data_IF_083913492461
#
_entry.id   IF_083913492461
#
_cell.length_a   1.000
_cell.length_b   1.000
_cell.length_c   1.000
_cell.angle_alpha   90.00
_cell.angle_beta   90.00
_cell.angle_gamma   90.00
#
_symmetry.space_group_name_H-M   'P 1'
#
loop_
_entity.id
_entity.type
_entity.pdbx_description
1 polymer ?
#
# COMPACT_ATOMS: atom_id res chain seq x y z
N UNK A 1 18.71 -3.37 17.35
CA UNK A 1 19.06 -2.79 16.96
C UNK A 1 19.01 -1.93 15.90
N UNK A 2 20.16 -1.24 15.80
CA UNK A 2 19.87 0.52 15.33
C UNK A 2 20.01 0.25 13.35
N UNK A 3 18.73 0.71 12.82
CA UNK A 3 18.82 0.69 11.46
C UNK A 3 19.65 1.99 11.16
N UNK A 4 20.08 1.96 10.23
CA UNK A 4 20.99 2.98 9.44
C UNK A 4 20.25 3.78 8.56
N UNK A 5 20.33 4.78 7.86
CA UNK A 5 19.60 5.30 6.50
C UNK A 5 20.93 5.00 5.76
N UNK A 6 20.56 4.40 4.67
CA UNK A 6 21.49 4.23 3.96
C UNK A 6 20.95 4.92 2.51
N UNK A 7 19.79 5.57 2.09
CA UNK A 7 19.31 6.08 1.12
C UNK A 7 18.52 6.97 1.44
N UNK A 8 17.73 8.40 0.92
CA UNK A 8 16.56 8.82 0.93
C UNK A 8 16.11 9.51 -0.45
N UNK A 9 15.03 8.94 -0.88
CA UNK A 9 14.47 10.06 -2.22
C UNK A 9 13.18 10.60 -2.03
N UNK A 10 13.43 11.81 -2.53
CA UNK A 10 11.39 12.46 -2.76
C UNK A 10 11.99 12.80 -4.41
N UNK A 11 10.85 11.82 -5.06
CA UNK A 11 10.98 12.23 -6.64
C UNK A 11 9.20 11.88 -6.86
N UNK A 12 8.73 12.76 -8.08
CA UNK A 12 7.76 12.67 -9.00
C UNK A 12 7.25 10.78 -8.83
N UNK A 13 5.85 10.55 -8.73
CA UNK A 13 5.11 9.18 -8.84
C UNK A 13 5.48 8.48 -10.13
N UNK A 14 5.56 9.22 -11.32
CA UNK A 14 5.83 8.94 -12.89
C UNK A 14 7.84 9.10 -13.39
N UNK A 15 8.33 8.89 -12.20
CA UNK A 15 9.88 8.55 -12.29
C UNK A 15 10.33 7.52 -13.14
N UNK A 16 9.58 6.95 -14.45
CA UNK A 16 9.86 6.44 -15.27
C UNK A 16 11.18 7.49 -16.29
N UNK A 17 11.92 6.47 -17.23
CA UNK A 17 12.69 7.47 -17.89
C UNK A 17 12.63 8.80 -18.08
N UNK A 18 11.91 9.37 -17.92
CA UNK A 18 12.26 11.18 -18.39
C UNK A 18 11.37 11.83 -16.81
N UNK A 19 11.84 11.09 -16.10
CA UNK A 19 11.62 12.17 -14.35
C UNK A 19 11.89 13.56 -14.54
N UNK A 20 11.09 14.73 -14.68
CA UNK A 20 11.87 15.87 -14.38
C UNK A 20 12.03 16.06 -12.59
N UNK A 21 13.13 15.80 -12.26
CA UNK A 21 13.57 15.89 -11.43
C UNK A 21 13.43 15.32 -9.84
N UNK A 22 14.61 14.79 -9.28
CA UNK A 22 14.23 13.87 -7.86
C UNK A 22 15.50 14.20 -6.78
N UNK A 23 15.26 14.20 -6.21
CA UNK A 23 16.23 14.45 -4.67
C UNK A 23 16.88 13.12 -4.59
N UNK A 24 17.76 12.86 -4.27
CA UNK A 24 18.63 11.72 -3.87
C UNK A 24 19.41 11.63 -3.13
N UNK A 25 19.56 11.39 -1.57
CA UNK A 25 20.27 12.08 -0.76
C UNK A 25 21.18 10.20 -0.12
N UNK A 26 22.45 9.95 -0.20
CA UNK A 26 22.89 8.67 0.31
C UNK A 26 23.37 9.39 1.52
N UNK A 27 23.62 8.48 2.38
CA UNK A 27 24.25 8.39 3.99
C UNK A 27 25.44 8.91 3.99
N UNK A 28 26.42 8.99 2.59
CA UNK A 28 27.81 9.40 2.96
C UNK A 28 28.33 10.01 1.99
N UNK A 29 27.91 9.60 0.78
CA UNK A 29 28.04 10.80 -0.45
C UNK A 29 26.83 10.79 -1.60
N UNK A 30 26.39 11.80 -1.98
CA UNK A 30 25.86 11.95 -3.19
C UNK A 30 26.88 12.36 -4.33
N UNK A 31 26.31 10.97 -5.22
CA UNK A 31 26.97 11.74 -6.90
C UNK A 31 25.85 12.26 -7.66
N UNK A 32 26.09 13.42 -8.42
CA UNK A 32 25.52 14.05 -9.12
C UNK A 32 24.86 13.44 -10.41
N UNK A 33 24.25 13.23 -10.63
CA UNK A 33 23.48 12.23 -11.87
C UNK A 33 22.56 13.62 -12.33
N UNK A 34 22.51 13.71 -14.22
CA UNK A 34 21.69 14.24 -14.91
C UNK A 34 20.07 14.84 -14.07
N UNK A 35 19.62 14.07 -13.53
CA UNK A 35 18.40 14.46 -13.32
C UNK A 35 18.06 14.62 -11.60
N UNK A 36 18.90 15.06 -10.56
CA UNK A 36 19.31 15.11 -9.57
C UNK A 36 19.42 16.84 -9.45
N UNK A 37 18.35 17.47 -8.17
CA UNK A 37 18.14 19.09 -8.05
C UNK A 37 18.96 19.25 -7.02
N UNK A 38 19.46 18.52 -6.44
CA UNK A 38 20.63 18.83 -5.45
C UNK A 38 21.97 17.86 -5.43
N UNK A 39 22.52 18.42 -4.66
CA UNK A 39 24.03 17.93 -4.45
C UNK A 39 24.24 17.86 -2.96
N UNK A 40 23.87 16.94 -1.96
CA UNK A 40 23.43 17.25 -0.41
C UNK A 40 24.28 15.89 -0.03
N UNK A 41 24.18 16.20 1.42
CA UNK A 41 24.61 15.16 2.71
C UNK A 41 23.08 15.28 3.36
N UNK A 42 22.84 14.29 3.55
CA UNK A 42 21.89 14.11 5.06
C UNK A 42 22.56 14.07 6.51
N UNK A 43 22.25 14.85 7.35
CA UNK A 43 22.26 15.11 8.37
C UNK A 43 21.45 14.89 9.33
N UNK A 44 20.20 15.25 9.20
CA UNK A 44 19.15 14.41 9.95
C UNK A 44 17.72 14.24 9.42
N UNK A 45 17.15 12.93 9.44
CA UNK A 45 15.30 12.87 9.31
C UNK A 45 14.63 12.42 10.52
N UNK A 46 13.66 12.88 10.30
CA UNK A 46 12.81 12.88 11.93
C UNK A 46 11.54 12.72 11.07
N UNK A 47 9.88 12.07 11.70
CA UNK A 47 8.85 12.17 11.40
C UNK A 47 8.77 10.40 11.03
N UNK A 48 10.01 9.74 11.39
CA UNK A 48 9.37 7.66 10.82
C UNK A 48 9.19 6.84 11.71
N UNK A 49 9.18 7.48 13.32
CA UNK A 49 9.27 6.98 14.32
C UNK A 49 7.97 6.39 14.87
N UNK A 50 6.59 6.71 14.11
CA UNK A 50 5.26 7.04 14.37
C UNK A 50 4.50 8.09 14.07
N UNK A 51 3.22 7.87 13.86
CA UNK A 51 2.61 8.97 13.67
C UNK A 51 2.35 9.57 14.88
N UNK A 52 1.83 10.82 15.18
CA UNK A 52 0.79 11.67 15.86
C UNK A 52 -0.43 10.83 15.88
N UNK A 53 -1.37 10.75 17.13
CA UNK A 53 -2.31 10.24 17.34
C UNK A 53 -3.16 11.42 18.04
N UNK A 54 -3.89 11.76 16.99
CA UNK A 54 -5.18 12.67 17.66
C UNK A 54 -6.17 11.90 18.98
N UNK A 55 -6.38 11.75 20.13
CA UNK A 55 -6.82 10.92 21.03
C UNK A 55 -8.75 11.92 20.93
N UNK A 56 -9.88 11.15 20.43
CA UNK A 56 -11.21 12.28 20.21
C UNK A 56 -11.70 11.55 21.70
N UNK A 57 -12.49 12.35 22.74
CA UNK A 57 -12.44 12.09 23.92
C UNK A 57 -13.86 13.57 23.90
N UNK A 58 -15.10 12.78 24.55
CA UNK A 58 -15.76 14.36 25.26
C UNK A 58 -16.04 14.35 26.50
N UNK A 59 -16.82 14.93 27.65
CA UNK A 59 -16.94 14.72 28.87
C UNK A 59 -18.16 14.26 29.07
N UNK A 60 -18.36 13.42 29.93
CA UNK A 60 -19.31 12.08 30.13
C UNK A 60 -20.18 13.49 31.41
N UNK A 61 -21.60 12.71 31.06
CA UNK A 61 -22.43 13.65 31.77
C UNK A 61 -22.54 13.63 33.42
N UNK A 62 -21.75 12.70 33.93
CA UNK A 62 -21.68 12.56 35.30
C UNK A 62 -20.25 12.76 35.81
N UNK A 63 -19.29 13.30 35.11
CA UNK A 63 -17.90 13.67 35.07
C UNK A 63 -17.00 12.96 34.39
N UNK A 64 -15.76 13.34 34.36
CA UNK A 64 -14.59 12.31 33.53
C UNK A 64 -14.90 12.40 31.99
N UNK A 65 -14.06 11.77 31.28
CA UNK A 65 -14.36 11.60 29.77
C UNK A 65 -14.47 10.61 29.07
N UNK A 66 -15.70 10.48 28.21
CA UNK A 66 -15.54 9.42 27.72
C UNK A 66 -14.62 9.48 25.91
N UNK A 67 -13.63 8.55 26.12
CA UNK A 67 -13.35 8.03 24.98
C UNK A 67 -13.65 7.44 23.31
N UNK A 68 -14.11 7.97 22.56
CA UNK A 68 -14.78 8.25 21.33
C UNK A 68 -13.99 7.93 19.92
N UNK A 69 -12.43 7.75 19.81
CA UNK A 69 -11.69 7.14 19.47
C UNK A 69 -10.15 7.80 19.37
N UNK A 70 -9.21 6.63 18.74
CA UNK A 70 -8.06 7.66 18.27
C UNK A 70 -7.79 8.00 16.75
N UNK A 71 -7.66 9.05 15.73
CA UNK A 71 -7.12 9.22 14.31
C UNK A 71 -5.66 9.45 14.79
N UNK A 72 -5.14 8.55 13.91
CA UNK A 72 -4.19 9.30 12.93
C UNK A 72 -3.84 10.12 12.28
N UNK A 73 -3.34 11.51 12.68
CA UNK A 73 -2.77 12.92 11.90
C UNK A 73 -2.04 12.25 10.43
N UNK A 74 -2.11 13.51 9.57
CA UNK A 74 -1.26 14.16 8.62
C UNK A 74 0.23 13.42 8.98
N UNK A 75 1.05 12.67 8.77
CA UNK A 75 2.67 12.80 9.20
C UNK A 75 3.39 13.56 8.58
N UNK A 76 4.44 14.34 9.07
CA UNK A 76 5.24 15.22 8.50
C UNK A 76 6.59 14.34 9.40
N UNK A 77 7.38 14.68 7.94
CA UNK A 77 8.90 14.25 7.41
C UNK A 77 9.76 15.43 7.67
N UNK A 78 10.80 15.24 8.50
CA UNK A 78 11.73 16.57 8.99
C UNK A 78 12.88 16.33 8.36
N UNK A 79 13.74 16.89 6.88
CA UNK A 79 15.17 16.22 6.54
C UNK A 79 15.81 17.31 6.45
N UNK A 80 16.60 17.25 7.07
CA UNK A 80 17.40 18.41 6.96
C UNK A 80 18.90 17.79 6.21
N UNK A 81 19.56 18.93 5.04
CA UNK A 81 20.29 18.44 4.67
C UNK A 81 21.33 19.50 4.48
N UNK A 82 22.67 18.90 4.50
CA UNK A 82 23.90 19.88 4.09
C UNK A 82 24.31 20.03 2.46
N UNK A 83 24.05 21.29 1.60
CA UNK A 83 24.38 20.94 0.72
C UNK A 83 25.86 20.99 0.23
N UNK A 84 26.49 20.24 -1.11
CA UNK A 84 27.51 19.94 -1.07
C UNK A 84 27.43 20.81 -2.90
N UNK A 85 28.34 21.73 -2.66
CA UNK A 85 28.27 22.90 -4.08
C UNK A 85 29.95 23.50 -4.04
N UNK A 86 30.59 23.94 -4.99
CA UNK A 86 31.63 24.43 -5.08
C UNK A 86 31.70 25.72 -5.36
N UNK A 87 30.39 26.31 -5.04
CA UNK A 87 30.39 27.59 -4.73
C UNK A 87 29.06 28.25 -3.99
N UNK A 88 28.64 29.12 -3.67
CA UNK A 88 27.65 29.89 -3.66
C UNK A 88 26.79 30.10 -4.48
N UNK A 89 26.59 30.33 -5.76
CA UNK A 89 25.92 30.15 -6.78
C UNK A 89 25.44 28.88 -7.35
N UNK A 90 26.20 28.32 -7.36
CA UNK A 90 26.53 26.69 -7.60
C UNK A 90 24.99 26.40 -6.60
N UNK A 91 25.34 26.18 -5.13
CA UNK A 91 24.31 25.99 -4.06
C UNK A 91 22.87 26.52 -3.87
N UNK A 92 22.82 27.96 -4.57
CA UNK A 92 21.58 28.69 -4.93
C UNK A 92 20.78 28.13 -5.94
N UNK A 93 21.51 27.62 -7.13
CA UNK A 93 20.68 27.36 -8.40
C UNK A 93 20.14 25.87 -7.59
N UNK A 94 20.77 25.24 -7.19
CA UNK A 94 20.67 23.68 -6.55
C UNK A 94 19.67 23.94 -5.57
N UNK A 95 19.11 24.84 -4.62
CA UNK A 95 18.20 25.61 -3.86
C UNK A 95 16.92 25.63 -5.11
N UNK A 96 16.83 26.21 -5.60
CA UNK A 96 16.32 26.93 -7.05
C UNK A 96 15.14 25.22 -7.69
N UNK A 97 16.41 24.74 -7.94
CA UNK A 97 15.75 23.79 -8.48
C UNK A 97 14.90 22.60 -7.44
N UNK A 98 15.72 22.52 -6.16
CA UNK A 98 14.34 22.42 -4.80
C UNK A 98 13.52 22.60 -4.96
N UNK A 99 13.51 23.89 -4.78
CA UNK A 99 11.58 24.76 -4.72
C UNK A 99 11.32 24.24 -6.05
N UNK A 100 11.60 24.29 -6.89
CA UNK A 100 10.95 23.74 -8.79
C UNK A 100 10.34 22.55 -8.38
N UNK A 101 11.02 21.68 -7.25
CA UNK A 101 10.66 20.16 -7.17
C UNK A 101 9.08 20.53 -5.92
N UNK A 102 9.58 21.24 -4.72
CA UNK A 102 8.50 21.87 -3.96
C UNK A 102 6.92 21.94 -5.10
N UNK A 103 6.94 22.69 -5.82
CA UNK A 103 5.55 22.72 -6.37
C UNK A 103 5.23 21.76 -6.99
N UNK A 104 5.74 20.69 -6.51
CA UNK A 104 4.70 19.77 -7.49
C UNK A 104 4.09 19.12 -6.45
N UNK A 105 2.51 18.74 -7.48
CA UNK A 105 1.35 18.45 -6.02
C UNK A 105 1.43 17.08 -5.49
N UNK A 106 2.08 16.50 -5.92
CA UNK A 106 2.27 14.44 -5.33
C UNK A 106 4.03 14.35 -5.67
N UNK A 107 3.98 13.63 -4.52
CA UNK A 107 5.57 13.56 -4.68
C UNK A 107 6.09 12.20 -3.72
N UNK A 108 6.57 11.39 -3.67
CA UNK A 108 7.10 10.08 -2.76
C UNK A 108 8.40 10.05 -2.59
N UNK A 109 7.92 9.91 -1.15
CA UNK A 109 9.25 10.08 -0.26
C UNK A 109 9.50 8.90 0.17
N UNK A 110 10.89 8.01 -0.05
CA UNK A 110 11.03 7.05 -0.15
C UNK A 110 12.43 7.02 1.17
N UNK A 111 12.34 5.82 1.74
CA UNK A 111 14.03 5.52 2.46
C UNK A 111 14.00 4.57 2.89
N UNK A 112 14.91 4.28 2.42
CA UNK A 112 15.95 2.68 2.50
C UNK A 112 16.99 2.99 3.90
N UNK A 113 16.67 1.54 4.53
CA UNK A 113 17.61 1.59 6.12
C UNK A 113 18.29 0.21 5.79
N UNK A 114 19.02 -0.10 6.38
CA UNK A 114 20.15 -1.09 6.55
C UNK A 114 20.57 -1.54 7.29
N UNK A 115 20.03 -2.83 8.22
CA UNK A 115 20.34 -3.03 9.52
C UNK A 115 21.60 -3.83 9.76
N UNK A 116 22.15 -4.02 10.65
CA UNK A 116 23.37 -4.48 11.22
C UNK A 116 23.83 -5.69 10.47
N UNK A 117 22.96 -6.56 10.45
CA UNK A 117 23.44 -7.38 9.23
C UNK A 117 23.22 -7.49 8.28
N UNK A 118 23.06 -6.65 7.40
CA UNK A 118 23.01 -6.43 6.02
C UNK A 118 21.80 -6.55 4.97
N UNK A 119 20.73 -6.58 5.87
CA UNK A 119 19.42 -6.71 5.13
C UNK A 119 19.10 -5.21 5.04
N UNK A 120 18.37 -4.92 3.68
CA UNK A 120 17.73 -3.82 3.43
C UNK A 120 16.49 -3.89 3.54
N UNK A 121 16.00 -2.54 4.02
CA UNK A 121 14.54 -2.43 3.85
C UNK A 121 13.81 -1.15 3.18
N UNK A 122 13.36 -1.04 2.36
CA UNK A 122 12.45 0.03 1.93
C UNK A 122 10.96 0.59 2.46
N UNK A 123 11.14 1.72 2.91
CA UNK A 123 9.78 2.06 2.68
C UNK A 123 9.46 3.37 1.97
N UNK A 124 8.14 3.73 2.13
CA UNK A 124 7.98 5.13 1.19
C UNK A 124 6.50 5.51 1.43
N UNK A 125 6.31 7.05 1.18
CA UNK A 125 5.08 7.28 1.70
C UNK A 125 4.70 8.25 0.34
N UNK A 126 3.50 8.83 -0.17
CA UNK A 126 2.78 9.58 -0.52
C UNK A 126 2.85 10.82 -0.20
N UNK A 127 2.99 12.27 -0.91
CA UNK A 127 2.95 13.73 -0.12
C UNK A 127 3.12 15.25 -0.96
N UNK A 128 3.11 15.76 0.03
CA UNK A 128 3.98 16.97 -0.79
C UNK A 128 5.03 17.78 0.12
N UNK A 129 6.05 18.19 -0.13
CA UNK A 129 6.90 19.48 -0.05
C UNK A 129 5.86 20.55 0.50
N UNK A 130 5.83 21.00 1.91
CA UNK A 130 4.85 21.93 2.66
C UNK A 130 5.63 23.22 2.75
N UNK A 131 7.92 23.07 3.06
CA UNK A 131 8.11 23.92 3.16
C UNK A 131 10.11 23.57 3.00
N UNK A 132 10.35 24.63 2.18
CA UNK A 132 11.74 24.37 2.06
C UNK A 132 12.54 25.67 2.61
N UNK A 133 13.07 25.32 4.25
CA UNK A 133 14.11 26.13 4.43
C UNK A 133 15.13 26.08 4.59
N UNK A 134 15.74 27.19 3.68
CA UNK A 134 17.25 27.59 2.66
C UNK A 134 18.32 28.45 3.36
N UNK A 135 18.30 28.31 4.70
CA UNK A 135 19.49 29.91 5.15
C UNK A 135 20.77 29.84 4.64
N UNK A 136 20.94 30.54 3.48
CA UNK A 136 21.86 30.52 2.45
C UNK A 136 23.27 31.52 3.12
N UNK A 137 22.72 32.75 3.82
CA UNK A 137 24.15 33.15 4.37
C UNK A 137 24.23 32.87 6.25
N UNK A 138 23.55 31.94 6.72
CA UNK A 138 24.35 31.14 7.84
C UNK A 138 24.99 30.03 7.79
N UNK A 139 26.05 30.64 8.76
CA UNK A 139 26.74 29.71 8.95
C UNK A 139 27.12 27.68 8.80
N UNK A 140 26.00 27.49 9.29
CA UNK A 140 25.66 26.35 9.16
C UNK A 140 24.92 25.55 7.64
N UNK A 141 24.58 26.63 6.90
CA UNK A 141 24.17 26.24 5.49
C UNK A 141 23.56 24.76 5.51
N UNK A 142 22.66 24.53 6.14
CA UNK A 142 21.89 23.76 6.32
C UNK A 142 20.40 23.73 5.72
N UNK A 143 19.98 22.50 4.76
CA UNK A 143 18.42 22.89 4.36
C UNK A 143 17.46 22.25 5.14
N UNK A 144 16.52 22.38 5.82
CA UNK A 144 15.50 22.12 6.32
C UNK A 144 14.14 21.96 5.21
N UNK A 145 13.75 20.56 4.60
CA UNK A 145 12.61 20.18 3.80
C UNK A 145 12.05 19.16 4.72
N UNK A 146 10.68 20.27 4.87
CA UNK A 146 9.27 19.68 5.32
C UNK A 146 8.27 18.95 4.71
N UNK A 147 8.53 17.48 4.50
CA UNK A 147 7.25 17.02 3.74
C UNK A 147 6.12 16.34 4.56
N UNK A 148 4.77 16.60 4.33
CA UNK A 148 3.59 16.40 4.90
C UNK A 148 2.86 15.13 3.92
N UNK A 149 2.59 14.07 4.34
CA UNK A 149 2.19 12.83 3.91
C UNK A 149 0.52 12.66 4.62
N UNK A 150 -0.16 12.63 3.83
CA UNK A 150 -1.76 12.40 3.97
C UNK A 150 -1.45 11.12 5.02
N UNK A 151 -1.13 10.28 4.35
CA UNK A 151 -0.90 9.10 5.04
C UNK A 151 -0.25 8.49 6.44
N UNK A 152 -0.91 8.07 7.68
CA UNK A 152 -0.23 8.07 8.70
C UNK A 152 0.64 6.93 8.84
N UNK A 153 1.03 6.10 7.61
CA UNK A 153 1.63 4.64 7.79
C UNK A 153 2.69 5.13 6.87
N UNK A 154 3.82 4.17 6.68
CA UNK A 154 4.93 4.26 5.86
C UNK A 154 4.13 2.94 4.52
N UNK A 155 4.55 2.52 3.55
CA UNK A 155 4.34 1.53 2.84
C UNK A 155 5.36 0.95 2.66
N UNK A 156 5.41 -0.47 2.42
CA UNK A 156 7.04 -1.81 2.21
C UNK A 156 6.68 -1.93 0.67
N UNK A 157 7.15 -2.45 0.30
CA UNK A 157 7.12 -3.21 -0.91
C UNK A 157 6.13 -4.48 -0.73
N UNK A 158 5.62 -5.14 -2.23
CA UNK A 158 4.10 -5.85 -2.21
C UNK A 158 5.06 -7.03 -1.58
N UNK A 159 4.46 -8.27 -0.85
CA UNK A 159 5.35 -9.27 -0.46
C UNK A 159 4.14 -10.38 -1.28
N UNK A 160 4.50 -11.53 -1.92
CA UNK A 160 3.82 -12.51 -1.66
C UNK A 160 3.77 -13.60 -0.73
N UNK A 161 2.60 -13.68 -0.54
CA UNK A 161 2.47 -14.75 0.93
C UNK A 161 1.71 -16.30 0.34
N UNK A 162 1.94 -16.54 -0.98
CA UNK A 162 1.34 -17.67 -1.35
C UNK A 162 2.51 -18.89 -1.05
N UNK A 163 1.68 -19.60 0.12
CA UNK A 163 2.23 -20.96 0.58
C UNK A 163 2.73 -20.27 2.27
N UNK A 164 2.31 -19.62 2.82
CA UNK A 164 2.71 -19.19 4.08
C UNK A 164 0.83 -19.38 4.86
N UNK A 165 -0.01 -19.86 4.00
CA UNK A 165 -1.61 -19.78 4.22
C UNK A 165 -2.26 -21.78 4.18
N UNK A 166 -2.99 -21.80 5.39
CA UNK A 166 -4.11 -22.97 4.49
C UNK A 166 -5.10 -22.31 4.12
N UNK A 167 -5.76 -23.09 3.10
CA UNK A 167 -6.97 -22.89 2.36
C UNK A 167 -7.38 -23.82 2.71
N UNK A 168 -8.73 -23.46 3.05
CA UNK A 168 -9.69 -24.51 3.40
C UNK A 168 -11.04 -23.75 2.48
N UNK A 169 -11.70 -24.64 1.29
CA UNK A 169 -13.10 -24.64 0.82
C UNK A 169 -13.76 -25.31 1.24
N UNK A 170 -14.97 -24.62 1.43
CA UNK A 170 -16.58 -25.27 1.03
C UNK A 170 -17.27 -24.62 0.60
N UNK A 171 -18.38 -25.87 0.34
CA UNK A 171 -19.84 -25.39 -0.73
C UNK A 171 -20.81 -25.13 0.43
N UNK A 172 -21.07 -24.15 0.77
CA UNK A 172 -22.63 -24.42 1.36
C UNK A 172 -23.78 -24.08 0.70
N UNK A 173 -25.34 -24.21 1.10
CA UNK A 173 -26.23 -24.10 -0.02
C UNK A 173 -26.41 -23.82 -1.29
N UNK A 174 -25.77 -22.50 -1.28
CA UNK A 174 -25.81 -21.45 -2.23
C UNK A 174 -24.50 -20.77 -2.14
N UNK A 175 -23.69 -21.48 -2.98
CA UNK A 175 -22.43 -20.99 -3.44
C UNK A 175 -21.15 -21.64 -3.54
N UNK A 176 -19.82 -21.35 -3.05
CA UNK A 176 -18.82 -21.69 -2.47
C UNK A 176 -17.96 -20.47 -1.71
N UNK A 177 -17.39 -21.04 -0.62
CA UNK A 177 -16.45 -20.29 0.27
C UNK A 177 -14.70 -20.63 -0.21
N UNK A 178 -14.00 -19.78 0.13
CA UNK A 178 -12.41 -19.90 0.53
C UNK A 178 -12.39 -19.16 1.74
N UNK A 179 -12.20 -19.65 2.47
CA UNK A 179 -10.74 -19.08 3.91
C UNK A 179 -9.68 -19.37 3.98
N UNK A 180 -8.95 -18.07 3.59
CA UNK A 180 -7.50 -18.33 3.46
C UNK A 180 -7.14 -17.98 5.02
N UNK A 181 -6.46 -18.92 5.82
CA UNK A 181 -6.07 -19.08 7.16
C UNK A 181 -4.41 -18.63 7.39
N UNK A 182 -3.83 -17.42 7.81
CA UNK A 182 -2.78 -17.18 7.95
C UNK A 182 -1.76 -17.87 9.18
N UNK A 183 -1.04 -17.92 8.18
CA UNK A 183 -0.13 -18.97 9.41
C UNK A 183 1.14 -17.71 10.21
N UNK A 184 0.79 -17.36 11.06
CA UNK A 184 1.74 -15.79 11.59
C UNK A 184 3.02 -16.35 11.70
N UNK A 185 4.09 -16.28 10.60
CA UNK A 185 5.50 -16.35 10.64
C UNK A 185 5.92 -15.05 11.79
N UNK A 186 7.09 -15.10 12.35
CA UNK A 186 8.06 -14.21 12.92
C UNK A 186 8.23 -13.13 12.10
N UNK A 187 8.56 -13.46 10.91
CA UNK A 187 9.00 -12.60 9.86
C UNK A 187 7.81 -11.62 9.28
N UNK A 188 6.97 -12.44 9.22
CA UNK A 188 5.35 -11.31 8.67
C UNK A 188 4.91 -10.85 9.60
N UNK A 189 5.47 -10.93 10.47
CA UNK A 189 4.44 -9.96 12.13
C UNK A 189 5.42 -8.98 11.71
N UNK A 190 6.77 -8.69 11.47
CA UNK A 190 7.77 -8.06 11.37
C UNK A 190 7.15 -7.05 10.13
N UNK A 191 6.92 -7.82 9.62
CA UNK A 191 6.48 -6.65 8.11
C UNK A 191 5.65 -6.01 7.69
N UNK A 192 4.83 -5.64 8.68
CA UNK A 192 3.77 -5.02 8.65
C UNK A 192 3.14 -4.20 9.64
N UNK A 193 3.17 -3.43 10.65
CA UNK A 193 2.19 -2.80 11.97
C UNK A 193 1.16 -2.37 12.01
N UNK A 194 0.26 -2.02 10.79
CA UNK A 194 -0.88 -1.63 10.44
C UNK A 194 -1.21 -2.21 9.31
N UNK A 195 -2.84 -1.80 9.30
CA UNK A 195 -3.70 -2.60 8.44
C UNK A 195 -3.30 -2.58 6.95
N UNK A 196 -3.12 -3.46 6.52
CA UNK A 196 -2.53 -3.27 5.01
C UNK A 196 -3.72 -3.73 4.11
N UNK A 197 -3.86 -3.40 3.15
CA UNK A 197 -4.13 -3.52 1.48
C UNK A 197 -3.38 -5.16 1.25
N UNK A 198 -4.14 -5.48 0.01
CA UNK A 198 -3.93 -6.67 -0.31
C UNK A 198 -5.20 -6.71 -1.80
N UNK A 199 -4.00 -7.96 -2.42
CA UNK A 199 -4.85 -7.84 -4.00
C UNK A 199 -4.14 -9.43 -3.79
N UNK A 200 -5.64 -10.07 -4.40
CA UNK A 200 -6.32 -11.58 -3.96
C UNK A 200 -6.68 -11.65 -5.85
N UNK A 201 -5.91 -12.60 -6.31
CA UNK A 201 -6.71 -13.43 -7.28
C UNK A 201 -6.63 -15.02 -7.24
N UNK A 202 -8.26 -14.83 -7.75
CA UNK A 202 -8.77 -16.10 -8.15
C UNK A 202 -8.65 -17.40 -9.31
N UNK A 203 -7.77 -18.01 -9.38
CA UNK A 203 -8.43 -19.03 -11.03
C UNK A 203 -9.60 -19.52 -10.90
N UNK A 204 -10.62 -19.33 -11.45
CA UNK A 204 -11.87 -20.01 -11.16
C UNK A 204 -12.49 -20.84 -12.63
N UNK A 205 -12.60 -21.90 -12.37
CA UNK A 205 -13.17 -23.16 -13.70
C UNK A 205 -14.68 -22.47 -14.40
N UNK A 206 -14.37 -22.31 -15.24
CA UNK A 206 -14.93 -21.72 -16.60
C UNK A 206 -16.52 -22.55 -16.48
N UNK A 207 -16.95 -23.48 -16.36
CA UNK A 207 -18.24 -24.15 -15.92
C UNK A 207 -18.96 -23.63 -14.66
N UNK A 208 -18.07 -22.97 -13.63
CA UNK A 208 -18.83 -21.93 -12.42
C UNK A 208 -18.93 -20.76 -12.91
N UNK A 209 -17.97 -20.18 -13.79
CA UNK A 209 -17.10 -18.88 -13.82
C UNK A 209 -18.37 -18.24 -14.40
N UNK A 210 -19.44 -18.51 -15.64
CA UNK A 210 -20.40 -18.16 -15.81
C UNK A 210 -21.69 -18.32 -14.92
N UNK A 211 -21.55 -18.82 -14.45
CA UNK A 211 -22.74 -18.75 -13.09
C UNK A 211 -22.21 -18.19 -12.20
N UNK A 212 -21.33 -17.93 -11.63
CA UNK A 212 -20.75 -16.77 -10.23
C UNK A 212 -21.97 -15.29 -10.37
N UNK A 213 -22.62 -14.91 -9.52
CA UNK A 213 -23.40 -13.73 -9.89
C UNK A 213 -23.09 -12.33 -8.67
N UNK A 214 -22.34 -13.56 -7.61
CA UNK A 214 -22.06 -12.09 -6.60
C UNK A 214 -20.63 -12.69 -6.05
N UNK A 215 -19.87 -12.21 -5.76
CA UNK A 215 -18.47 -12.01 -5.28
C UNK A 215 -18.19 -11.30 -4.00
N UNK A 216 -17.72 -11.86 -2.75
CA UNK A 216 -17.66 -10.88 -1.66
C UNK A 216 -16.17 -11.89 -0.93
N UNK A 217 -15.63 -10.70 -0.79
CA UNK A 217 -14.28 -10.86 -0.01
C UNK A 217 -14.56 -10.06 1.31
N UNK A 218 -14.05 -10.92 2.29
CA UNK A 218 -14.50 -9.94 3.81
C UNK A 218 -13.06 -10.85 4.69
N UNK A 219 -12.59 -9.81 5.83
CA UNK A 219 -12.02 -9.95 6.48
C UNK A 219 -13.37 -9.79 8.07
N UNK A 220 -12.03 -10.01 9.59
CA UNK A 220 -13.38 -9.93 10.41
C UNK A 220 -14.04 -9.25 10.76
N UNK A 221 -13.82 -7.84 10.02
CA UNK A 221 -15.11 -6.95 10.28
C UNK A 221 -15.35 -6.44 9.73
N UNK A 222 -15.03 -6.38 8.29
CA UNK A 222 -15.05 -5.54 7.09
C UNK A 222 -15.48 -6.27 5.67
N UNK A 223 -16.25 -5.68 4.57
CA UNK A 223 -16.76 -6.75 3.42
C UNK A 223 -16.68 -6.13 2.26
N UNK A 224 -16.44 -6.27 1.17
CA UNK A 224 -16.46 -6.00 -0.52
C UNK A 224 -17.39 -6.84 -1.03
N UNK A 225 -18.20 -6.22 -1.66
CA UNK A 225 -18.89 -7.52 -2.68
C UNK A 225 -19.09 -6.87 -4.22
N UNK A 226 -19.12 -7.51 -4.79
CA UNK A 226 -19.37 -6.86 -6.28
C UNK A 226 -20.79 -8.44 -6.60
N UNK A 227 -21.76 -7.53 -7.06
CA UNK A 227 -22.89 -8.13 -7.94
C UNK A 227 -23.38 -7.80 -9.07
N UNK A 228 -23.93 -8.49 -10.10
CA UNK A 228 -25.21 -8.22 -11.31
C UNK A 228 -26.50 -8.96 -10.97
N UNK A 229 -27.34 -8.13 -11.34
CA UNK A 229 -28.34 -8.19 -10.38
C UNK A 229 -29.20 -9.51 -11.83
N UNK A 230 -28.47 -9.08 -12.87
CA UNK A 230 -29.13 -10.00 -14.28
C UNK A 230 -28.35 -11.24 -14.94
N UNK A 231 -26.91 -11.16 -14.77
CA UNK A 231 -26.57 -11.97 -15.62
C UNK A 231 -25.02 -12.36 -14.58
N UNK A 232 -24.22 -12.96 -14.93
CA UNK A 232 -22.97 -14.20 -14.55
C UNK A 232 -21.77 -12.69 -13.56
N UNK A 233 -20.94 -12.56 -13.09
CA UNK A 233 -20.05 -11.79 -13.50
C UNK A 233 -19.01 -11.38 -14.27
N UNK A 234 -18.77 -13.45 -14.87
CA UNK A 234 -17.85 -13.80 -16.17
C UNK A 234 -18.71 -13.60 -17.03
N UNK A 235 -19.02 -13.08 -18.41
CA UNK A 235 -19.32 -13.75 -19.72
C UNK A 235 -18.13 -14.13 -20.36
N UNK A 236 -18.65 -15.18 -21.30
CA UNK A 236 -18.26 -15.63 -22.14
C UNK A 236 -16.84 -16.54 -22.02
N UNK A 237 -16.61 -17.21 -20.54
CA UNK A 237 -15.75 -17.88 -20.13
C UNK A 237 -15.58 -19.25 -20.74
N UNK A 238 -14.88 -19.56 -21.25
CA UNK A 238 -14.93 -21.23 -21.88
C UNK A 238 -14.92 -21.83 -20.90
N UNK A 239 -15.86 -22.61 -21.01
CA UNK A 239 -16.01 -24.60 -19.37
C UNK A 239 -14.32 -25.21 -19.68
N UNK A 240 -13.99 -25.11 -21.29
CA UNK A 240 -12.41 -25.89 -20.95
C UNK A 240 -11.11 -24.65 -20.43
N UNK A 241 -11.56 -23.30 -19.90
CA UNK A 241 -10.90 -22.32 -19.68
C UNK A 241 -10.57 -22.11 -18.00
N UNK A 242 -10.01 -21.13 -17.32
CA UNK A 242 -10.62 -20.35 -16.04
C UNK A 242 -10.55 -19.40 -16.51
N UNK A 243 -11.91 -18.34 -15.72
CA UNK A 243 -11.66 -16.89 -15.31
C UNK A 243 -10.91 -16.69 -14.22
N UNK A 244 -10.51 -15.34 -14.55
CA UNK A 244 -9.91 -14.67 -13.15
C UNK A 244 -10.52 -13.90 -12.52
N UNK A 245 -11.05 -14.01 -11.03
CA UNK A 245 -11.10 -12.50 -10.18
C UNK A 245 -10.38 -12.32 -9.59
N UNK A 246 -9.89 -10.69 -9.34
CA UNK A 246 -9.09 -10.22 -8.82
C UNK A 246 -9.40 -9.45 -8.17
N UNK A 247 -9.29 -9.66 -6.42
CA UNK A 247 -9.79 -8.38 -5.61
C UNK A 247 -8.47 -7.39 -5.22
N UNK A 248 -8.41 -6.15 -5.48
CA UNK A 248 -7.46 -5.45 -5.29
C UNK A 248 -8.00 -4.31 -4.38
N UNK A 249 -7.54 -4.53 -3.42
CA UNK A 249 -8.04 -3.54 -2.31
C UNK A 249 -7.29 -2.50 -2.14
N UNK A 250 -5.74 -2.05 -2.89
CA UNK A 250 -5.28 -0.65 -2.91
C UNK A 250 -5.89 -0.06 -3.95
N UNK A 251 -6.39 -0.25 -5.17
CA UNK A 251 -7.36 0.26 -5.83
C UNK A 251 -9.20 0.80 -5.49
N UNK A 252 -9.50 -0.62 -4.54
CA UNK A 252 -10.88 -0.82 -3.86
C UNK A 252 -11.65 -1.24 -5.64
N UNK A 253 -10.97 -1.70 -6.20
CA UNK A 253 -11.84 -2.34 -7.25
C UNK A 253 -11.92 -4.38 -7.32
N UNK A 254 -12.57 -4.49 -8.50
CA UNK A 254 -12.80 -5.85 -8.67
C UNK A 254 -12.47 -5.94 -10.04
N UNK A 255 -11.54 -7.15 -10.46
CA UNK A 255 -11.40 -7.25 -11.88
C UNK A 255 -11.98 -8.27 -12.10
N UNK A 256 -12.06 -8.38 -13.94
CA UNK A 256 -13.03 -9.90 -14.09
C UNK A 256 -11.67 -10.28 -15.16
N UNK A 257 -11.13 -11.24 -15.48
CA UNK A 257 -10.28 -11.42 -16.55
C UNK A 257 -10.85 -12.98 -17.09
N UNK A 258 -11.50 -13.00 -18.43
CA UNK A 258 -12.22 -13.99 -18.95
C UNK A 258 -10.96 -14.62 -19.46
N UNK A 259 -9.97 -14.24 -19.36
CA UNK A 259 -8.61 -15.18 -20.04
C UNK A 259 -9.42 -15.64 -21.91
N UNK A 260 -9.68 -14.29 -22.62
CA UNK A 260 -9.71 -14.24 -24.05
C UNK A 260 -8.33 -13.15 -24.33
N UNK A 261 -7.56 -12.94 -23.62
CA UNK A 261 -6.68 -11.98 -24.34
C UNK A 261 -6.95 -10.93 -24.47
N UNK A 262 -7.94 -10.20 -23.86
CA UNK A 262 -8.37 -8.75 -23.87
C UNK A 262 -8.06 -7.72 -22.76
N UNK A 263 -7.73 -8.92 -21.75
CA UNK A 263 -6.83 -8.46 -20.39
C UNK A 263 -7.92 -7.92 -19.42
N UNK A 264 -7.46 -7.88 -18.16
CA UNK A 264 -8.51 -7.70 -16.79
C UNK A 264 -9.33 -6.50 -17.01
N UNK A 265 -10.76 -6.97 -17.11
CA UNK A 265 -12.42 -5.60 -16.88
C UNK A 265 -12.40 -5.03 -15.83
N UNK A 266 -11.71 -3.90 -15.60
CA UNK A 266 -12.57 -3.38 -14.30
C UNK A 266 -13.60 -3.45 -14.12
N UNK A 267 -14.76 -3.84 -13.45
CA UNK A 267 -15.95 -4.13 -13.56
C UNK A 267 -16.48 -3.04 -12.50
N UNK A 268 -17.05 -1.81 -12.95
CA UNK A 268 -17.92 -1.27 -12.16
C UNK A 268 -18.56 -1.60 -10.93
N UNK A 269 -18.30 -2.33 -10.15
CA UNK A 269 -19.46 -2.98 -9.71
C UNK A 269 -19.63 -1.91 -8.40
N UNK A 270 -20.37 -1.36 -8.12
CA UNK A 270 -20.57 -0.88 -6.96
C UNK A 270 -21.05 -1.39 -5.65
N UNK A 271 -20.29 -1.24 -4.91
CA UNK A 271 -20.15 -1.60 -3.46
C UNK A 271 -21.40 -1.43 -2.91
N UNK A 272 -22.31 -2.33 -2.71
CA UNK A 272 -23.60 -1.38 -2.12
C UNK A 272 -23.58 -1.64 -0.58
N UNK A 273 -22.61 -1.77 0.11
CA UNK A 273 -22.23 -1.62 1.95
C UNK A 273 -20.81 -1.56 2.13
N UNK A 274 -20.24 -0.31 2.04
CA UNK A 274 -18.54 -0.79 2.10
C UNK A 274 -18.19 0.83 3.10
N UNK A 275 -19.05 0.33 4.32
CA UNK A 275 -18.42 1.37 5.43
C UNK A 275 -16.95 1.55 5.41
N UNK A 276 -16.41 0.52 5.20
CA UNK A 276 -14.69 0.33 4.94
C UNK A 276 -14.54 -1.04 4.49
N UNK A 277 -13.01 -1.35 3.26
CA UNK A 277 -12.50 -1.80 2.59
C UNK A 277 -11.50 -3.18 3.95
N UNK A 278 -11.85 -3.96 2.98
CA UNK A 278 -10.96 -5.40 4.01
C UNK A 278 -9.70 -4.84 4.02
N UNK A 279 -9.01 -5.83 5.08
CA UNK A 279 -7.46 -4.87 5.31
C UNK A 279 -6.96 -6.65 6.19
N UNK A 280 -5.72 -6.54 5.90
CA UNK A 280 -5.01 -7.78 7.00
C UNK A 280 -4.02 -7.04 7.63
N UNK A 281 -4.95 -7.41 8.69
CA UNK A 281 -4.02 -7.02 10.03
C UNK A 281 -2.79 -8.02 10.47
N UNK A 282 -1.87 -7.17 11.32
CA UNK A 282 -1.03 -8.06 11.85
C UNK A 282 -0.91 -8.96 12.44
N UNK A 283 -2.14 -9.21 13.15
CA UNK A 283 -1.98 -10.53 14.35
C UNK A 283 -3.49 -11.21 13.76
N UNK A 284 -4.41 -10.83 12.30
CA UNK A 284 -5.58 -11.25 11.98
C UNK A 284 -5.15 -12.47 11.45
N UNK A 285 -5.91 -13.37 11.48
CA UNK A 285 -5.98 -14.98 11.41
C UNK A 285 -6.86 -15.66 9.78
N UNK A 286 -7.81 -14.91 9.78
CA UNK A 286 -8.06 -15.03 7.95
C UNK A 286 -8.41 -13.58 6.79
N UNK A 287 -8.81 -14.51 6.09
CA UNK A 287 -9.55 -13.71 4.85
C UNK A 287 -10.46 -14.37 4.01
N UNK A 288 -11.82 -14.37 4.28
CA UNK A 288 -13.31 -14.69 3.51
C UNK A 288 -13.04 -14.46 2.25
N UNK A 289 -13.82 -15.45 0.90
CA UNK A 289 -13.99 -14.95 -0.12
C UNK A 289 -15.27 -16.16 -0.59
N UNK A 290 -16.54 -15.48 -0.51
CA UNK A 290 -17.55 -15.95 -0.78
C UNK A 290 -18.15 -15.89 -2.49
N UNK A 291 -18.47 -17.07 -3.06
CA UNK A 291 -19.10 -16.65 -4.60
C UNK A 291 -20.49 -17.27 -4.48
N UNK A 292 -21.61 -16.79 -4.66
CA UNK A 292 -22.84 -16.96 -4.69
C UNK A 292 -23.23 -17.42 -6.37
N UNK A 293 -23.55 -18.91 -6.87
CA UNK A 293 -23.98 -19.14 -7.86
C UNK A 293 -25.02 -20.33 -7.60
N UNK A 294 -25.59 -20.48 -8.93
CA UNK A 294 -26.95 -21.83 -8.68
C UNK A 294 -26.43 -22.67 -8.41
N UNK A 295 -27.15 -23.39 -7.23
CA UNK A 295 -26.89 -24.53 -6.67
C UNK A 295 -27.11 -25.60 -6.77
N UNK A 296 -26.02 -26.70 -7.64
CA UNK A 296 -26.13 -28.55 -8.19
C UNK A 296 -24.87 -28.46 -7.41
N UNK A 297 -25.01 -29.92 -7.14
CA UNK A 297 -23.81 -30.49 -6.66
C UNK A 297 -23.02 -31.21 -7.84
N UNK A 298 -22.82 -30.78 -9.32
CA UNK A 298 -22.10 -30.44 -10.19
C UNK A 298 -21.07 -28.92 -10.20
N UNK A 299 -21.86 -28.28 -9.42
CA UNK A 299 -20.96 -26.75 -9.65
C UNK A 299 -20.05 -26.86 -8.40
N UNK A 300 -20.91 -27.46 -6.86
CA UNK A 300 -20.19 -27.47 -6.07
C UNK A 300 -18.61 -28.35 -6.14
N UNK A 301 -18.59 -29.18 -6.68
CA UNK A 301 -16.94 -30.24 -7.27
C UNK A 301 -16.61 -29.55 -8.14
N UNK A 302 -17.01 -28.85 -9.24
CA UNK A 302 -16.51 -27.64 -9.87
C UNK A 302 -15.40 -26.36 -9.15
N UNK A 303 -16.69 -26.05 -8.28
CA UNK A 303 -16.35 -25.05 -7.22
C UNK A 303 -14.60 -25.57 -6.42
N UNK A 304 -14.65 -26.35 -5.74
CA UNK A 304 -13.46 -26.77 -5.63
C UNK A 304 -11.90 -27.04 -6.50
N UNK A 305 -12.37 -26.93 -7.54
CA UNK A 305 -11.01 -26.72 -8.26
C UNK A 305 -10.86 -25.23 -8.60
N UNK A 306 -11.15 -24.31 -7.97
CA UNK A 306 -11.11 -23.05 -7.89
C UNK A 306 -9.33 -23.25 -7.05
N UNK A 307 -8.82 -22.32 -7.75
CA UNK A 307 -7.67 -21.90 -7.04
C UNK A 307 -7.15 -20.27 -5.94
N UNK A 308 -6.39 -20.47 -5.41
CA UNK A 308 -5.53 -19.40 -5.34
C UNK A 308 -4.71 -19.04 -6.08
N UNK A 309 -4.80 -17.99 -7.54
CA UNK A 309 -3.58 -17.97 -8.36
C UNK A 309 -2.32 -16.82 -7.79
N UNK A 310 -2.84 -15.85 -7.12
CA UNK A 310 -2.06 -15.15 -6.53
C UNK A 310 -2.24 -14.58 -4.91
N UNK A 311 -1.50 -13.75 -4.07
CA UNK A 311 -1.87 -13.44 -2.94
C UNK A 311 -0.92 -12.59 -2.69
N UNK A 312 -0.97 -10.92 -2.45
CA UNK A 312 -0.08 -10.30 -2.47
C UNK A 312 -0.34 -9.16 -1.27
N UNK A 313 0.02 -8.90 -0.46
CA UNK A 313 -0.11 -7.50 0.67
C UNK A 313 1.14 -6.65 0.54
N UNK A 314 0.14 -5.33 0.74
CA UNK A 314 0.87 -3.85 0.43
C UNK A 314 1.46 -3.84 1.86
N UNK A 315 2.56 -3.88 2.65
CA UNK A 315 2.17 -3.99 3.52
C UNK A 315 2.54 -2.53 4.30
N UNK A 316 1.86 -2.33 5.33
CA UNK A 316 2.03 -1.00 6.12
C UNK A 316 2.90 -0.53 7.34
N UNK A 317 3.50 -0.02 7.67
CA UNK A 317 4.45 0.28 8.90
C UNK A 317 3.95 1.63 9.72
N UNK A 318 3.83 2.06 11.10
CA UNK A 318 3.23 3.40 11.65
C UNK A 318 4.86 3.42 12.13
N UNK A 319 6.01 3.01 11.77
CA UNK A 319 7.53 3.42 12.05
C UNK A 319 8.42 2.21 11.87
N UNK A 320 9.64 2.99 11.81
CA UNK A 320 10.76 2.14 11.50
C UNK A 320 11.87 2.21 12.28
#
# INVERSE_FOLDING_TARGET
MAERISKLVIKTPNSGTKASGQLTVRGYVSTVRSREVMDAMLVSATGFEGPKLTVTGGDASYGGSVFTGITPNNREYVVTLRPMGQSLNDIKNQVNRLIGLSHRSELILELNTVTEEGGESRVYTSGYISDVSAPLFSDKREIVITFISPMPYLQRDPMSILGIHDIEMSTPAVGGRIDIHRKPSDEEDKAFSAPSTFRLALSIPGTIANLITTAIVSDEVNSFSGAVKTSSLFQNVSPTSHGYLIFDMEDRAMYLDANDGMGPYRNPFVGTNTSDYPSVYPNQTGLSVSLLYSNTTANNNSFLKTKVDSYLIYPKVYGI
#
